data_IF_408485949132
#
_entry.id   IF_408485949132
#
_cell.length_a   1.000
_cell.length_b   1.000
_cell.length_c   1.000
_cell.angle_alpha   90.00
_cell.angle_beta   90.00
_cell.angle_gamma   90.00
#
_symmetry.space_group_name_H-M   'P 1'
#
loop_
_entity.id
_entity.type
_entity.pdbx_description
1 polymer ?
#
# COMPACT_ATOMS: atom_id res chain seq x y z
N UNK A 1 58.97 18.36 0.98
CA UNK A 1 58.80 17.05 2.14
C UNK A 1 57.69 17.93 3.19
N UNK A 2 56.56 16.72 3.30
CA UNK A 2 56.09 16.61 4.59
C UNK A 2 55.30 17.78 5.44
N UNK A 3 54.15 17.53 5.38
CA UNK A 3 53.41 17.74 6.68
C UNK A 3 52.74 19.10 6.75
N UNK A 4 51.58 18.95 6.52
CA UNK A 4 50.21 19.43 6.85
C UNK A 4 48.76 19.07 7.56
N UNK A 5 48.66 18.66 8.21
CA UNK A 5 47.77 17.86 9.16
C UNK A 5 46.10 18.06 8.47
N UNK A 6 45.18 17.25 8.01
CA UNK A 6 44.22 17.25 7.89
C UNK A 6 43.46 16.32 9.00
N UNK A 7 43.76 16.84 10.21
CA UNK A 7 42.57 16.67 11.77
C UNK A 7 42.39 17.66 11.89
N UNK A 8 40.50 17.97 12.07
CA UNK A 8 39.72 18.66 12.36
C UNK A 8 38.91 19.36 10.99
N UNK A 9 37.55 18.49 11.28
CA UNK A 9 36.15 18.69 11.03
C UNK A 9 35.43 17.28 10.61
N UNK A 10 35.57 16.97 11.59
CA UNK A 10 34.03 15.52 11.63
C UNK A 10 33.58 16.10 13.01
N UNK A 11 32.71 17.26 13.16
CA UNK A 11 31.63 17.21 13.76
C UNK A 11 30.43 17.25 13.61
N UNK A 12 29.99 16.18 14.25
CA UNK A 12 28.97 15.52 13.27
C UNK A 12 27.69 16.51 14.30
N UNK A 13 27.19 16.90 12.91
CA UNK A 13 25.61 17.78 13.60
C UNK A 13 24.67 16.31 13.59
N UNK A 14 24.81 15.97 15.04
CA UNK A 14 23.03 15.10 15.21
C UNK A 14 22.18 16.31 15.70
N UNK A 15 21.15 16.14 14.56
CA UNK A 15 19.59 17.07 14.81
C UNK A 15 19.13 15.73 15.86
N UNK A 16 18.66 16.37 16.48
CA UNK A 16 17.59 15.57 17.62
C UNK A 16 16.49 15.53 16.61
N UNK A 17 16.07 14.15 16.23
CA UNK A 17 15.21 13.72 15.43
C UNK A 17 13.47 13.71 16.74
N UNK A 18 12.55 14.83 17.14
CA UNK A 18 11.80 14.43 18.16
C UNK A 18 10.71 13.64 17.18
N UNK A 19 11.02 12.20 17.63
CA UNK A 19 9.81 11.71 17.33
C UNK A 19 8.15 12.01 18.33
N UNK A 20 7.36 12.70 18.26
CA UNK A 20 6.39 12.58 19.17
C UNK A 20 5.49 11.24 17.52
N UNK A 21 5.12 10.29 19.44
CA UNK A 21 3.87 9.31 18.40
C UNK A 21 2.49 10.20 18.50
N UNK A 22 2.55 9.58 17.73
CA UNK A 22 0.54 10.15 17.44
C UNK A 22 -0.06 9.35 18.12
N UNK A 23 -0.63 9.40 19.20
CA UNK A 23 -1.35 8.98 20.03
C UNK A 23 -2.87 8.79 19.51
N UNK A 24 -3.47 7.73 18.37
CA UNK A 24 -4.09 7.64 17.98
C UNK A 24 -5.82 7.18 18.34
N UNK A 25 -6.48 8.00 19.56
CA UNK A 25 -7.56 7.47 20.29
C UNK A 25 -8.44 6.74 19.26
N UNK A 26 -8.81 5.53 19.47
CA UNK A 26 -9.85 4.58 19.43
C UNK A 26 -11.19 4.70 20.55
N UNK A 27 -11.75 5.68 19.85
CA UNK A 27 -13.21 6.11 20.53
C UNK A 27 -14.57 5.42 19.51
N UNK A 28 -15.06 4.70 19.29
CA UNK A 28 -16.26 4.52 18.47
C UNK A 28 -16.61 2.91 18.82
N UNK A 29 -17.06 1.94 19.13
CA UNK A 29 -18.02 1.12 18.86
C UNK A 29 -18.78 0.86 20.13
N UNK A 30 -19.94 1.30 20.82
CA UNK A 30 -21.27 0.22 21.31
C UNK A 30 -22.35 0.62 20.58
N UNK A 31 -22.41 -0.87 19.65
CA UNK A 31 -24.06 -1.28 19.64
C UNK A 31 -24.48 -2.42 19.49
N UNK A 32 -25.19 -2.48 20.63
CA UNK A 32 -25.50 -3.91 20.97
C UNK A 32 -26.54 -4.85 19.82
N UNK A 33 -25.77 -6.25 20.15
CA UNK A 33 -25.82 -7.51 19.62
C UNK A 33 -27.06 -7.66 20.15
N UNK A 34 -28.16 -7.68 20.06
CA UNK A 34 -29.38 -8.82 20.67
C UNK A 34 -29.41 -10.20 20.38
N UNK A 35 -29.14 -11.01 20.92
CA UNK A 35 -28.94 -12.44 20.99
C UNK A 35 -29.85 -12.74 20.54
N UNK A 36 -30.69 -13.65 19.50
CA UNK A 36 -31.94 -14.29 19.25
C UNK A 36 -30.77 -16.03 19.39
N UNK A 37 -31.65 -16.35 21.04
CA UNK A 37 -31.68 -17.89 21.24
C UNK A 37 -32.78 -18.29 20.49
N UNK A 38 -32.05 -19.61 19.30
CA UNK A 38 -33.04 -20.27 18.30
C UNK A 38 -32.87 -21.50 18.96
N UNK A 39 -33.45 -21.96 19.45
CA UNK A 39 -33.87 -23.22 20.14
C UNK A 39 -33.13 -24.99 19.44
N UNK A 40 -32.23 -25.51 19.84
CA UNK A 40 -31.89 -26.78 19.35
C UNK A 40 -33.14 -27.69 18.69
N UNK A 41 -34.11 -27.47 17.93
CA UNK A 41 -34.82 -28.30 17.48
C UNK A 41 -34.87 -28.65 16.14
N UNK A 42 -33.88 -28.62 14.99
CA UNK A 42 -34.17 -28.09 13.69
C UNK A 42 -33.15 -29.00 12.54
N UNK A 43 -32.76 -30.46 13.49
CA UNK A 43 -31.91 -31.29 12.82
C UNK A 43 -32.67 -31.80 11.06
N UNK A 44 -33.78 -32.27 11.01
CA UNK A 44 -34.19 -32.80 10.56
C UNK A 44 -35.00 -32.36 9.02
N UNK A 45 -34.84 -30.82 9.01
CA UNK A 45 -35.71 -30.03 7.99
C UNK A 45 -34.78 -29.26 7.27
N UNK A 46 -33.12 -29.26 7.51
CA UNK A 46 -32.45 -28.41 7.25
C UNK A 46 -32.33 -29.46 5.51
N UNK A 47 -32.06 -30.81 5.85
CA UNK A 47 -31.27 -31.29 4.75
C UNK A 47 -32.48 -31.65 3.25
N UNK A 48 -33.42 -31.69 3.25
CA UNK A 48 -34.70 -31.27 2.16
C UNK A 48 -34.64 -29.47 1.70
N UNK A 49 -34.57 -29.04 2.80
CA UNK A 49 -34.34 -27.88 1.85
C UNK A 49 -32.75 -27.70 1.33
N UNK A 50 -31.77 -28.12 1.72
CA UNK A 50 -30.48 -28.33 1.04
C UNK A 50 -30.79 -28.54 -0.29
N UNK A 51 -31.17 -29.83 -1.04
CA UNK A 51 -31.60 -30.85 -1.62
C UNK A 51 -32.52 -30.00 -2.54
N UNK A 52 -33.38 -29.48 -2.41
CA UNK A 52 -34.77 -28.44 -2.63
C UNK A 52 -33.92 -27.27 -3.66
N UNK A 53 -33.10 -26.64 -2.68
CA UNK A 53 -32.26 -25.59 -3.57
C UNK A 53 -31.03 -25.81 -4.25
N UNK A 54 -30.96 -26.56 -4.25
CA UNK A 54 -29.71 -27.02 -5.27
C UNK A 54 -30.33 -27.52 -6.51
N UNK A 55 -31.58 -28.09 -6.71
CA UNK A 55 -32.50 -28.60 -7.80
C UNK A 55 -32.95 -27.17 -7.97
N UNK A 56 -33.32 -26.49 -7.14
CA UNK A 56 -33.61 -24.84 -7.81
C UNK A 56 -32.70 -23.90 -8.53
N UNK A 57 -31.42 -24.28 -7.90
CA UNK A 57 -30.38 -23.12 -8.10
C UNK A 57 -30.19 -23.91 -10.03
N UNK A 58 -29.94 -25.47 -9.89
CA UNK A 58 -29.95 -26.04 -11.09
C UNK A 58 -30.96 -25.66 -12.26
N UNK A 59 -32.17 -25.73 -11.58
CA UNK A 59 -33.70 -25.41 -12.60
C UNK A 59 -33.36 -23.92 -12.84
N UNK A 60 -32.70 -23.03 -12.04
CA UNK A 60 -32.51 -21.58 -12.23
C UNK A 60 -31.58 -21.59 -13.64
N UNK A 61 -30.56 -21.91 -13.27
CA UNK A 61 -29.34 -21.94 -14.28
C UNK A 61 -29.67 -22.11 -15.73
N UNK A 62 -30.79 -23.35 -15.64
CA UNK A 62 -31.12 -23.60 -16.84
C UNK A 62 -31.90 -22.86 -17.76
N UNK A 63 -32.71 -22.29 -17.04
CA UNK A 63 -33.86 -21.07 -17.52
C UNK A 63 -33.75 -19.94 -17.62
N UNK A 64 -32.26 -19.12 -17.13
CA UNK A 64 -31.89 -17.79 -16.87
C UNK A 64 -30.96 -17.76 -18.00
N UNK A 65 -29.76 -18.38 -18.27
CA UNK A 65 -28.88 -18.78 -18.89
C UNK A 65 -28.79 -19.50 -20.41
N UNK A 66 -29.42 -19.79 -21.60
CA UNK A 66 -29.54 -20.71 -22.39
C UNK A 66 -28.18 -20.55 -23.58
N UNK A 67 -27.77 -19.13 -23.00
CA UNK A 67 -26.53 -19.32 -23.79
C UNK A 67 -25.37 -19.80 -23.19
N UNK A 68 -25.40 -20.40 -22.14
CA UNK A 68 -24.41 -21.46 -21.05
C UNK A 68 -24.46 -22.24 -22.19
N UNK A 69 -25.19 -22.93 -23.03
CA UNK A 69 -25.48 -23.85 -23.64
C UNK A 69 -25.46 -23.91 -24.93
N UNK A 70 -24.69 -22.79 -25.21
CA UNK A 70 -24.25 -22.67 -26.86
C UNK A 70 -23.36 -23.38 -27.43
N UNK A 71 -23.83 -23.78 -28.73
CA UNK A 71 -22.87 -24.54 -29.32
C UNK A 71 -21.63 -24.30 -30.40
N UNK A 72 -20.27 -24.45 -29.18
CA UNK A 72 -19.45 -23.68 -29.61
C UNK A 72 -18.66 -25.20 -29.78
N UNK A 73 -18.05 -25.94 -31.14
CA UNK A 73 -17.25 -26.41 -31.56
C UNK A 73 -17.47 -27.85 -31.52
N UNK A 74 -18.05 -28.47 -31.91
CA UNK A 74 -18.25 -30.34 -31.74
C UNK A 74 -17.52 -31.22 -30.66
N UNK A 75 -17.82 -30.20 -29.40
CA UNK A 75 -17.19 -30.72 -28.07
C UNK A 75 -19.03 -30.44 -27.36
N UNK A 76 -19.98 -31.69 -27.06
CA UNK A 76 -20.88 -31.24 -26.07
C UNK A 76 -20.43 -30.89 -24.42
N UNK A 77 -20.14 -29.66 -24.51
CA UNK A 77 -19.82 -29.45 -22.86
C UNK A 77 -21.58 -29.36 -22.12
N UNK A 78 -22.27 -30.45 -22.37
CA UNK A 78 -23.99 -30.79 -21.39
C UNK A 78 -23.03 -30.92 -20.24
N UNK A 79 -22.11 -31.34 -19.37
CA UNK A 79 -21.68 -32.05 -18.55
C UNK A 79 -22.10 -31.00 -17.26
N UNK A 80 -22.16 -29.89 -17.15
CA UNK A 80 -22.51 -29.04 -15.88
C UNK A 80 -24.12 -28.80 -15.38
N UNK A 81 -24.94 -28.53 -16.14
CA UNK A 81 -25.87 -28.48 -16.09
C UNK A 81 -26.92 -29.60 -15.23
N UNK A 82 -26.67 -30.29 -16.10
CA UNK A 82 -27.65 -31.73 -16.23
C UNK A 82 -26.61 -32.65 -14.81
N UNK A 83 -25.27 -32.46 -14.78
CA UNK A 83 -24.55 -33.27 -13.80
C UNK A 83 -25.04 -32.45 -12.68
N UNK A 84 -25.81 -31.40 -12.02
CA UNK A 84 -26.50 -30.60 -10.96
C UNK A 84 -27.34 -30.99 -10.78
N UNK A 85 -28.54 -30.82 -11.63
CA UNK A 85 -29.99 -31.21 -11.78
C UNK A 85 -30.16 -33.07 -11.33
N UNK A 86 -29.13 -33.97 -11.93
CA UNK A 86 -29.34 -35.09 -11.32
C UNK A 86 -28.69 -35.58 -9.93
N UNK A 87 -27.72 -34.76 -9.75
CA UNK A 87 -27.06 -34.72 -8.14
C UNK A 87 -28.20 -34.17 -7.27
N UNK A 88 -28.71 -32.98 -7.36
CA UNK A 88 -29.52 -32.48 -6.55
C UNK A 88 -30.63 -33.51 -6.40
N UNK A 89 -31.31 -34.02 -7.84
CA UNK A 89 -32.53 -35.23 -7.76
C UNK A 89 -32.58 -36.23 -7.04
N UNK A 90 -30.99 -37.07 -7.33
CA UNK A 90 -30.44 -37.97 -5.85
C UNK A 90 -30.60 -37.49 -4.55
N UNK A 91 -29.63 -36.05 -4.46
CA UNK A 91 -29.73 -35.76 -3.25
C UNK A 91 -31.38 -35.64 -1.95
N UNK A 92 -31.93 -35.27 -3.02
CA UNK A 92 -33.73 -35.39 -2.99
C UNK A 92 -33.85 -36.44 -2.45
N UNK A 93 -33.97 -37.77 -3.47
CA UNK A 93 -34.39 -38.51 -3.25
C UNK A 93 -34.03 -39.81 -1.93
N UNK A 94 -32.20 -39.20 -1.82
CA UNK A 94 -31.94 -39.87 -0.38
C UNK A 94 -32.24 -39.41 0.76
N UNK A 95 -32.04 -38.37 0.53
CA UNK A 95 -32.70 -37.26 2.00
C UNK A 95 -33.68 -37.65 1.76
N UNK A 96 -35.13 -38.01 1.31
CA UNK A 96 -36.82 -37.58 1.36
C UNK A 96 -36.97 -39.24 1.94
N UNK A 97 -36.15 -40.61 1.23
CA UNK A 97 -36.57 -41.89 1.48
C UNK A 97 -35.88 -42.21 2.73
N UNK A 98 -34.73 -41.96 2.80
CA UNK A 98 -34.31 -42.46 4.36
C UNK A 98 -35.31 -42.19 5.54
N UNK A 99 -35.68 -40.93 5.66
CA UNK A 99 -36.13 -40.82 6.86
C UNK A 99 -37.42 -40.97 6.61
N UNK A 100 -38.31 -41.15 5.99
CA UNK A 100 -39.16 -41.56 5.50
C UNK A 100 -39.59 -43.76 5.41
N UNK A 101 -38.70 -44.10 5.33
CA UNK A 101 -38.23 -45.47 5.34
C UNK A 101 -38.05 -46.14 6.72
N UNK A 102 -36.98 -44.99 7.75
CA UNK A 102 -37.14 -45.29 9.27
C UNK A 102 -38.25 -44.94 9.54
N UNK A 103 -38.66 -43.87 9.60
CA UNK A 103 -39.94 -43.47 10.15
C UNK A 103 -41.50 -44.54 10.11
N UNK A 104 -41.65 -44.79 8.94
CA UNK A 104 -42.46 -45.84 8.34
C UNK A 104 -42.13 -47.42 8.47
N UNK A 105 -40.77 -47.50 9.20
CA UNK A 105 -40.38 -49.30 9.80
C UNK A 105 -40.32 -50.27 8.21
N UNK A 106 -40.35 -49.14 7.01
CA UNK A 106 -40.14 -49.97 5.70
C UNK A 106 -38.96 -50.75 5.87
N UNK A 107 -38.88 -51.91 5.55
CA UNK A 107 -37.55 -52.81 4.68
C UNK A 107 -37.42 -52.84 3.55
N UNK A 108 -38.19 -52.61 2.99
CA UNK A 108 -38.29 -52.23 1.58
C UNK A 108 -37.36 -50.93 0.99
N UNK A 109 -37.98 -50.05 1.51
CA UNK A 109 -36.96 -48.36 1.49
C UNK A 109 -35.70 -48.74 1.73
N UNK A 110 -35.55 -48.75 3.24
CA UNK A 110 -34.24 -49.33 3.79
C UNK A 110 -33.28 -50.27 2.55
N UNK A 111 -34.38 -51.38 2.13
CA UNK A 111 -33.49 -51.67 1.11
C UNK A 111 -33.14 -51.05 -0.16
N UNK A 112 -34.00 -50.49 -0.57
CA UNK A 112 -33.74 -49.52 -1.85
C UNK A 112 -32.29 -48.72 -1.56
N UNK A 113 -32.62 -47.91 -0.61
CA UNK A 113 -31.43 -46.83 -0.40
C UNK A 113 -29.96 -47.93 -0.41
N UNK A 114 -30.02 -49.36 0.41
CA UNK A 114 -29.04 -49.74 0.69
C UNK A 114 -28.22 -50.25 -0.66
N UNK A 115 -29.19 -50.89 -1.88
CA UNK A 115 -28.80 -51.06 -2.93
C UNK A 115 -28.24 -49.94 -3.77
N UNK A 116 -28.97 -48.38 -4.05
CA UNK A 116 -28.76 -47.22 -4.53
C UNK A 116 -27.52 -46.86 -3.80
N UNK A 117 -26.86 -46.94 -2.68
CA UNK A 117 -25.66 -46.77 -2.10
C UNK A 117 -24.32 -47.63 -2.50
N UNK A 118 -25.06 -48.58 -3.03
CA UNK A 118 -23.83 -50.39 -2.74
C UNK A 118 -23.24 -49.68 -4.46
N UNK A 119 -24.10 -49.28 -5.56
CA UNK A 119 -23.90 -48.95 -6.46
C UNK A 119 -23.20 -47.43 -7.19
N UNK A 120 -23.26 -46.40 -5.63
CA UNK A 120 -22.12 -45.35 -6.34
C UNK A 120 -20.88 -45.75 -6.09
N UNK A 121 -20.27 -45.18 -7.53
CA UNK A 121 -18.78 -45.12 -7.46
C UNK A 121 -18.41 -44.25 -6.56
N UNK A 122 -18.13 -44.73 -5.30
CA UNK A 122 -17.52 -43.79 -4.10
C UNK A 122 -16.04 -43.26 -4.96
N UNK A 123 -15.10 -44.29 -5.32
CA UNK A 123 -13.83 -43.04 -6.19
C UNK A 123 -14.27 -42.09 -6.79
N UNK A 124 -14.85 -41.77 -7.73
CA UNK A 124 -15.73 -41.06 -8.49
C UNK A 124 -15.62 -39.61 -7.72
N UNK A 125 -17.03 -40.27 -6.58
CA UNK A 125 -17.03 -39.20 -5.68
C UNK A 125 -16.25 -38.43 -4.70
N UNK A 126 -15.21 -39.12 -4.35
CA UNK A 126 -14.04 -39.06 -3.42
C UNK A 126 -12.91 -37.91 -4.60
N UNK A 127 -12.33 -38.72 -5.72
CA UNK A 127 -11.80 -37.59 -6.69
C UNK A 127 -12.50 -36.64 -6.92
N UNK A 128 -14.19 -36.42 -7.43
CA UNK A 128 -14.93 -35.06 -7.38
C UNK A 128 -14.58 -34.13 -6.28
N UNK A 129 -14.89 -34.62 -5.11
CA UNK A 129 -14.32 -33.82 -3.91
C UNK A 129 -13.13 -33.45 -3.84
N UNK A 130 -12.35 -34.00 -4.22
CA UNK A 130 -10.45 -33.73 -3.87
C UNK A 130 -10.13 -32.87 -5.28
N UNK A 131 -10.99 -32.86 -6.33
CA UNK A 131 -10.72 -31.61 -7.32
C UNK A 131 -11.20 -30.72 -7.28
N UNK A 132 -12.49 -30.39 -6.47
CA UNK A 132 -13.12 -29.67 -6.16
C UNK A 132 -12.53 -28.64 -4.88
N UNK A 133 -12.00 -29.09 -3.71
CA UNK A 133 -11.11 -28.73 -3.14
C UNK A 133 -9.80 -28.09 -3.43
N UNK A 134 -9.08 -29.10 -4.10
CA UNK A 134 -7.84 -28.32 -4.95
C UNK A 134 -8.28 -27.31 -5.60
N UNK A 135 -9.30 -27.02 -6.49
CA UNK A 135 -9.70 -25.67 -7.26
C UNK A 135 -10.02 -25.27 -6.36
N UNK A 136 -10.98 -24.98 -5.52
CA UNK A 136 -10.99 -23.98 -4.51
C UNK A 136 -10.05 -23.56 -3.55
N UNK A 137 -8.64 -24.43 -3.33
CA UNK A 137 -7.59 -23.51 -2.64
C UNK A 137 -6.24 -22.97 -3.55
N UNK A 138 -6.27 -23.33 -4.91
CA UNK A 138 -5.79 -23.10 -5.69
C UNK A 138 -5.98 -21.51 -5.96
N UNK A 139 -7.32 -21.64 -5.78
CA UNK A 139 -8.17 -20.23 -6.54
C UNK A 139 -8.02 -19.11 -5.29
N UNK A 140 -7.46 -19.52 -3.82
CA UNK A 140 -7.43 -18.97 -2.60
C UNK A 140 -6.06 -18.33 -2.53
N UNK A 141 -5.14 -19.37 -2.37
CA UNK A 141 -3.71 -19.21 -2.87
C UNK A 141 -3.62 -18.31 -3.71
N UNK A 142 -3.92 -17.94 -5.07
CA UNK A 142 -3.75 -16.81 -6.24
C UNK A 142 -4.50 -15.70 -5.89
N UNK A 143 -5.88 -15.65 -4.85
CA UNK A 143 -5.62 -14.48 -4.83
C UNK A 143 -5.11 -13.57 -3.49
N UNK A 144 -4.00 -14.70 -2.33
CA UNK A 144 -3.35 -14.45 -1.45
C UNK A 144 -2.07 -13.90 -2.31
N UNK A 145 -2.19 -14.25 -3.03
CA UNK A 145 -0.54 -14.37 -3.61
C UNK A 145 -0.83 -12.77 -4.83
N UNK A 146 -1.78 -12.84 -5.12
CA UNK A 146 -2.01 -11.48 -5.88
C UNK A 146 -2.20 -10.33 -4.69
N UNK A 147 -2.46 -10.60 -3.85
CA UNK A 147 -2.41 -9.27 -2.37
C UNK A 147 -1.01 -9.16 -2.07
N UNK A 148 -0.05 -10.14 -1.70
CA UNK A 148 0.98 -10.05 -1.10
C UNK A 148 1.62 -9.36 -2.24
N UNK A 149 1.89 -9.71 -3.41
CA UNK A 149 2.60 -8.81 -4.51
C UNK A 149 1.78 -7.39 -4.55
N UNK A 150 0.60 -6.85 -4.82
CA UNK A 150 0.29 -5.27 -4.32
C UNK A 150 0.59 -4.89 -3.38
N UNK A 151 1.07 -5.72 -1.91
CA UNK A 151 1.42 -5.02 -0.53
C UNK A 151 2.76 -5.06 -0.91
N UNK A 152 3.64 -5.59 -1.40
CA UNK A 152 5.20 -5.57 -1.90
C UNK A 152 5.41 -4.43 -2.67
N UNK A 153 4.27 -4.19 -3.81
CA UNK A 153 4.60 -3.15 -4.96
C UNK A 153 4.32 -1.45 -4.11
N UNK A 154 3.65 -1.57 -3.17
CA UNK A 154 3.56 -0.30 -2.45
C UNK A 154 4.37 -0.41 -1.41
N UNK A 155 4.82 -1.13 -0.69
CA UNK A 155 5.82 -0.95 0.15
C UNK A 155 7.39 -1.01 -0.81
N UNK A 156 7.74 -1.03 -2.13
CA UNK A 156 8.78 -1.01 -3.12
C UNK A 156 8.47 0.91 -2.77
N UNK A 157 6.95 1.24 -3.40
CA UNK A 157 7.05 2.48 -3.70
C UNK A 157 7.22 3.36 -2.59
N UNK A 158 6.81 2.96 -1.72
CA UNK A 158 6.82 4.16 -0.15
C UNK A 158 7.98 3.94 0.18
N UNK A 159 9.00 2.38 0.34
CA UNK A 159 10.09 2.92 0.63
C UNK A 159 11.32 3.44 -0.71
N UNK A 160 11.39 3.10 -1.48
CA UNK A 160 12.54 3.36 -2.62
C UNK A 160 12.44 4.49 -3.12
N UNK A 161 10.60 5.20 -3.16
CA UNK A 161 10.37 6.24 -4.47
C UNK A 161 10.03 7.19 -3.60
N UNK A 162 8.60 7.38 -2.99
CA UNK A 162 7.60 8.12 -2.72
C UNK A 162 8.83 8.27 -1.22
N UNK A 163 9.03 7.46 -0.03
CA UNK A 163 9.44 7.98 1.16
C UNK A 163 10.76 9.00 1.10
N UNK A 164 11.95 8.36 0.33
CA UNK A 164 12.72 8.99 0.30
C UNK A 164 12.27 10.50 -0.47
N UNK A 165 11.59 10.75 -1.65
CA UNK A 165 11.72 11.88 -2.10
C UNK A 165 10.53 12.74 -1.10
N UNK A 166 9.75 12.30 -0.27
CA UNK A 166 8.82 13.03 0.79
C UNK A 166 9.64 13.98 1.73
N UNK A 167 10.87 13.12 2.26
CA UNK A 167 11.66 13.27 3.14
C UNK A 167 12.24 14.58 2.87
N UNK A 168 12.83 14.16 1.89
CA UNK A 168 13.98 15.30 0.67
C UNK A 168 13.37 16.62 1.05
N UNK A 169 11.89 16.94 0.15
CA UNK A 169 10.83 17.91 -0.13
C UNK A 169 10.99 18.72 1.24
N UNK A 170 10.40 17.79 2.33
CA UNK A 170 9.89 18.23 3.58
C UNK A 170 10.89 18.79 4.24
N UNK A 171 12.26 18.55 4.20
CA UNK A 171 13.58 18.93 5.25
C UNK A 171 13.88 19.75 3.96
N UNK A 172 13.86 20.05 2.73
CA UNK A 172 14.70 21.11 1.93
C UNK A 172 13.68 22.61 2.29
N UNK A 173 12.05 22.11 2.26
CA UNK A 173 10.95 23.43 2.65
C UNK A 173 11.21 24.02 4.01
N UNK A 174 11.35 23.20 4.76
CA UNK A 174 11.83 24.02 6.24
C UNK A 174 13.10 24.25 6.25
N UNK A 175 14.26 23.89 5.72
CA UNK A 175 15.29 24.98 5.56
C UNK A 175 15.20 26.34 5.04
N UNK A 176 14.45 26.04 3.55
CA UNK A 176 14.64 27.28 3.03
C UNK A 176 13.91 28.58 3.54
N UNK A 177 12.80 27.77 4.28
CA UNK A 177 11.93 28.86 5.30
C UNK A 177 12.56 29.38 6.29
N UNK A 178 13.60 28.54 6.49
CA UNK A 178 14.77 28.83 7.49
C UNK A 178 16.12 30.12 7.16
N UNK A 179 16.61 29.69 5.69
CA UNK A 179 17.34 30.55 5.30
C UNK A 179 16.44 32.04 4.61
N UNK A 180 15.56 32.08 3.95
CA UNK A 180 14.52 33.18 3.68
C UNK A 180 14.50 34.25 4.82
N UNK A 181 14.44 33.84 6.06
CA UNK A 181 14.54 34.54 7.16
C UNK A 181 13.45 35.58 7.02
N UNK A 182 12.42 35.41 6.36
CA UNK A 182 11.30 36.13 6.50
C UNK A 182 11.29 37.20 5.04
N UNK A 183 12.10 36.84 4.19
CA UNK A 183 11.64 37.23 2.68
C UNK A 183 10.49 36.64 2.33
N UNK A 184 9.50 37.21 1.49
CA UNK A 184 9.48 36.05 0.49
C UNK A 184 9.10 35.51 -0.59
N UNK A 185 9.92 35.59 -1.19
CA UNK A 185 11.04 34.59 -2.23
C UNK A 185 12.40 34.84 -2.31
N UNK A 186 12.88 34.36 -3.16
CA UNK A 186 14.32 34.38 -3.38
C UNK A 186 14.59 35.70 -4.10
N UNK A 187 13.33 36.15 -4.81
CA UNK A 187 13.99 37.40 -5.42
C UNK A 187 13.96 38.61 -4.85
N UNK A 188 13.36 38.50 -4.00
CA UNK A 188 13.25 39.72 -2.93
C UNK A 188 15.17 39.47 -2.36
N UNK A 189 14.90 38.30 -1.53
CA UNK A 189 15.84 38.17 -0.97
C UNK A 189 17.14 39.10 -1.84
N UNK A 190 17.50 38.90 -3.04
CA UNK A 190 18.61 38.85 -3.68
C UNK A 190 18.54 40.41 -4.26
N UNK A 191 17.19 41.00 -4.88
CA UNK A 191 17.16 42.49 -4.39
C UNK A 191 17.82 43.05 -3.59
N UNK A 192 17.26 42.70 -2.14
CA UNK A 192 17.80 43.40 -0.99
C UNK A 192 19.42 43.29 -0.75
N UNK A 193 19.85 41.75 -1.30
CA UNK A 193 21.03 41.74 -1.01
C UNK A 193 21.98 42.81 -2.04
N UNK A 194 21.40 42.98 -3.32
CA UNK A 194 22.15 43.58 -4.23
C UNK A 194 21.99 45.29 -4.00
N UNK A 195 21.02 45.44 -3.57
CA UNK A 195 20.56 46.50 -2.97
C UNK A 195 21.89 47.00 -2.18
N UNK A 196 21.45 46.52 -0.59
CA UNK A 196 22.54 46.38 0.19
C UNK A 196 24.35 46.45 -0.32
N UNK A 197 24.58 45.34 -1.26
CA UNK A 197 25.81 45.59 -1.36
C UNK A 197 26.33 46.61 -2.74
N UNK A 198 25.80 47.33 -3.02
CA UNK A 198 25.44 48.86 -3.66
C UNK A 198 26.41 50.05 -3.03
N UNK A 199 25.10 49.89 -1.88
CA UNK A 199 25.62 51.09 -0.73
C UNK A 199 26.74 50.87 -0.06
N UNK A 200 27.81 51.42 -0.19
CA UNK A 200 28.99 51.65 0.55
C UNK A 200 28.88 51.27 2.13
N UNK A 201 27.92 51.60 3.30
CA UNK A 201 27.36 51.81 4.30
C UNK A 201 27.16 50.30 4.55
N UNK A 202 26.54 49.26 3.89
CA UNK A 202 26.25 48.31 3.55
C UNK A 202 26.87 46.97 3.02
N UNK A 203 27.28 47.45 2.18
CA UNK A 203 28.50 46.86 1.29
C UNK A 203 28.50 45.28 1.75
N UNK A 204 29.31 45.19 2.90
CA UNK A 204 29.97 43.59 3.37
C UNK A 204 28.59 43.13 3.41
N UNK A 205 27.16 43.64 4.08
CA UNK A 205 26.04 43.29 4.85
C UNK A 205 25.26 41.92 2.92
N UNK A 206 25.46 43.07 1.98
CA UNK A 206 24.84 42.37 1.06
C UNK A 206 25.42 41.26 -0.01
N UNK A 207 26.79 41.56 0.76
CA UNK A 207 27.95 40.23 0.23
C UNK A 207 27.55 39.34 1.30
N UNK A 208 27.45 39.26 2.62
CA UNK A 208 27.38 37.55 3.44
C UNK A 208 25.90 37.59 3.10
N UNK A 209 24.60 37.94 3.22
CA UNK A 209 23.79 37.95 2.07
C UNK A 209 24.00 36.42 1.33
N UNK A 210 24.37 37.13 -0.27
CA UNK A 210 24.73 36.35 -1.09
C UNK A 210 25.48 34.99 -0.64
N UNK A 211 26.55 35.20 0.22
CA UNK A 211 27.25 33.74 0.70
C UNK A 211 26.76 32.98 1.46
N UNK A 212 25.57 33.67 2.07
CA UNK A 212 24.87 32.60 2.91
C UNK A 212 23.86 32.00 2.29
N UNK A 213 23.20 32.63 1.02
CA UNK A 213 22.30 31.49 0.05
C UNK A 213 23.05 30.90 -0.66
N UNK A 214 24.55 30.99 -1.48
CA UNK A 214 25.12 30.49 -2.17
C UNK A 214 25.68 29.02 -0.80
N UNK A 215 25.96 29.13 0.13
CA UNK A 215 26.38 28.26 0.72
C UNK A 215 24.78 27.57 1.34
N UNK A 216 23.51 27.95 1.31
CA UNK A 216 22.48 26.87 1.55
C UNK A 216 22.64 26.11 0.23
N UNK A 217 22.29 26.52 -0.73
CA UNK A 217 22.21 25.66 -1.65
C UNK A 217 23.06 25.08 -2.37
N UNK A 218 24.43 24.98 -2.04
CA UNK A 218 25.50 24.43 -2.30
C UNK A 218 25.56 23.07 -0.94
N UNK A 219 25.40 23.81 0.08
CA UNK A 219 25.28 22.75 1.40
C UNK A 219 24.28 21.52 1.82
N UNK A 220 22.85 22.39 1.38
CA UNK A 220 21.78 21.73 1.98
C UNK A 220 20.51 21.52 0.34
N UNK A 221 19.95 22.36 -0.33
CA UNK A 221 19.31 22.28 -1.49
C UNK A 221 19.58 21.29 -2.32
N UNK A 222 20.95 21.44 -2.92
CA UNK A 222 21.45 20.96 -4.02
C UNK A 222 21.65 19.50 -3.64
N UNK A 223 22.63 18.84 -2.52
CA UNK A 223 22.71 17.33 -2.27
C UNK A 223 21.25 17.14 -2.13
N UNK A 224 19.96 17.42 -1.85
CA UNK A 224 18.85 16.68 -1.10
C UNK A 224 18.24 16.92 -2.86
N UNK A 225 18.12 17.52 -4.16
CA UNK A 225 17.94 17.98 -5.19
C UNK A 225 18.25 16.84 -5.89
N UNK A 226 19.50 16.39 -5.71
CA UNK A 226 20.68 15.84 -6.69
C UNK A 226 20.03 13.77 -6.33
N UNK A 227 19.65 13.98 -4.31
CA UNK A 227 19.08 12.69 -4.52
C UNK A 227 17.64 12.21 -4.62
N UNK A 228 16.91 13.05 -4.80
CA UNK A 228 15.88 13.30 -4.98
C UNK A 228 15.75 12.97 -7.09
N UNK A 229 16.42 13.38 -7.67
CA UNK A 229 16.62 12.99 -8.94
C UNK A 229 16.95 11.82 -9.02
N UNK A 230 18.27 11.12 -8.15
CA UNK A 230 18.37 9.82 -8.33
C UNK A 230 17.80 9.35 -8.06
N UNK A 231 16.68 9.43 -7.16
CA UNK A 231 15.65 8.70 -6.32
C UNK A 231 14.88 8.45 -7.91
N UNK A 232 14.29 9.59 -8.47
CA UNK A 232 13.40 9.29 -9.66
C UNK A 232 13.93 8.40 -10.54
N UNK A 233 15.10 8.60 -11.37
CA UNK A 233 15.85 7.89 -11.93
C UNK A 233 15.43 6.33 -12.07
N UNK A 234 16.38 5.99 -10.67
CA UNK A 234 16.29 4.64 -10.46
C UNK A 234 14.94 3.82 -9.98
N UNK A 235 14.03 4.20 -9.50
CA UNK A 235 13.05 4.27 -9.61
C UNK A 235 11.44 4.71 -10.20
N UNK A 236 12.02 4.74 -11.51
CA UNK A 236 10.88 5.07 -12.54
C UNK A 236 9.95 3.73 -13.08
N UNK A 237 10.61 3.13 -12.55
CA UNK A 237 9.24 1.69 -12.80
C UNK A 237 8.51 1.57 -11.59
N UNK A 238 8.62 2.46 -10.41
CA UNK A 238 7.41 2.26 -9.42
C UNK A 238 6.59 3.20 -9.62
N UNK A 239 6.53 3.61 -10.87
CA UNK A 239 5.22 4.68 -10.53
C UNK A 239 4.46 4.47 -11.70
N UNK A 240 3.18 4.28 -11.15
CA UNK A 240 1.91 4.12 -11.55
C UNK A 240 0.84 4.85 -12.37
N UNK A 241 1.44 6.52 -12.60
CA UNK A 241 0.51 7.51 -12.83
C UNK A 241 1.08 7.90 -13.97
N UNK A 242 -0.21 8.87 -14.85
CA UNK A 242 -0.15 9.16 -15.89
C UNK A 242 0.71 10.18 -16.02
N UNK A 243 0.88 11.26 -17.36
CA UNK A 243 1.44 11.98 -18.76
C UNK A 243 1.60 13.08 -17.30
N UNK A 244 1.01 13.39 -17.00
CA UNK A 244 1.01 15.04 -15.74
C UNK A 244 2.12 14.90 -14.71
N UNK A 245 2.20 13.63 -14.36
CA UNK A 245 3.39 13.33 -13.06
C UNK A 245 4.71 13.03 -13.72
N UNK A 246 4.18 12.40 -15.21
CA UNK A 246 6.03 12.95 -15.44
C UNK A 246 6.05 13.74 -15.93
N UNK A 247 5.34 14.38 -16.52
CA UNK A 247 6.13 16.12 -16.82
C UNK A 247 6.47 16.76 -15.80
N UNK A 248 6.11 16.54 -14.59
CA UNK A 248 6.35 16.91 -13.13
C UNK A 248 7.53 16.48 -12.72
N UNK A 249 8.35 15.17 -12.50
CA UNK A 249 9.44 14.96 -12.23
C UNK A 249 10.05 14.88 -13.70
N UNK A 250 9.77 14.83 -14.91
CA UNK A 250 10.79 16.10 -15.92
C UNK A 250 11.14 17.19 -15.46
N UNK A 251 9.91 18.25 -15.40
CA UNK A 251 10.17 19.68 -15.16
C UNK A 251 11.39 19.63 -13.79
N UNK A 252 11.31 18.86 -12.85
CA UNK A 252 12.18 18.91 -11.89
C UNK A 252 13.36 18.34 -12.27
N UNK A 253 13.71 17.50 -12.70
CA UNK A 253 14.96 16.49 -13.75
C UNK A 253 16.04 17.83 -14.41
N UNK A 254 14.99 18.56 -14.89
CA UNK A 254 15.15 19.38 -15.73
C UNK A 254 15.89 21.17 -14.87
N UNK A 255 15.06 21.23 -13.27
CA UNK A 255 15.73 22.34 -12.69
C UNK A 255 17.04 21.54 -12.54
N UNK A 256 16.64 20.43 -11.79
CA UNK A 256 18.36 20.26 -10.78
C UNK A 256 19.43 20.38 -12.03
N UNK A 257 19.12 19.68 -13.02
CA UNK A 257 20.60 19.69 -14.52
C UNK A 257 20.94 21.42 -14.42
N UNK A 258 19.80 21.87 -14.37
CA UNK A 258 19.77 23.86 -14.44
C UNK A 258 21.00 24.10 -13.08
N UNK A 259 20.40 23.54 -12.08
CA UNK A 259 21.42 23.64 -10.40
C UNK A 259 22.72 23.58 -10.89
N UNK A 260 22.71 22.16 -11.28
CA UNK A 260 24.32 21.40 -11.85
C UNK A 260 25.23 22.63 -12.39
N UNK A 261 24.65 23.39 -13.15
CA UNK A 261 25.60 24.31 -13.67
C UNK A 261 25.50 25.43 -13.30
N UNK A 262 25.09 26.13 -12.69
CA UNK A 262 25.10 27.56 -11.62
C UNK A 262 26.33 27.11 -10.63
N UNK A 263 26.09 25.55 -10.04
CA UNK A 263 27.00 25.34 -9.07
C UNK A 263 28.19 24.77 -9.47
N UNK A 264 28.48 24.41 -10.91
CA UNK A 264 30.11 24.26 -11.90
C UNK A 264 30.34 25.62 -11.64
N UNK A 265 29.60 26.26 -12.36
CA UNK A 265 29.90 28.05 -12.91
C UNK A 265 30.90 28.68 -11.40
N UNK A 266 29.86 28.26 -9.88
CA UNK A 266 30.63 29.18 -8.69
C UNK A 266 31.81 28.16 -8.46
N UNK A 267 31.92 26.76 -8.68
CA UNK A 267 33.20 26.11 -8.41
C UNK A 267 34.38 26.67 -9.29
N UNK A 268 33.91 26.67 -10.63
CA UNK A 268 34.92 27.41 -11.47
C UNK A 268 35.33 28.65 -11.09
N UNK A 269 34.55 29.35 -10.79
CA UNK A 269 35.24 30.75 -10.02
C UNK A 269 36.02 30.83 -9.05
N UNK A 270 36.13 29.61 -8.37
CA UNK A 270 37.15 29.02 -7.06
C UNK A 270 36.36 27.90 -6.28
N UNK A 271 37.22 27.35 -5.53
CA UNK A 271 36.41 26.30 -4.84
C UNK A 271 35.48 26.70 -3.49
N UNK A 272 35.55 28.04 -3.16
CA UNK A 272 35.15 28.43 -2.24
C UNK A 272 33.92 29.33 -2.85
N UNK A 273 32.62 28.83 -3.30
CA UNK A 273 31.66 29.41 -4.00
C UNK A 273 31.52 30.90 -4.63
N UNK A 274 32.61 31.20 -5.32
CA UNK A 274 33.16 32.14 -6.44
C UNK A 274 33.83 33.26 -5.23
N UNK A 275 33.96 33.02 -4.43
CA UNK A 275 34.32 34.01 -3.21
C UNK A 275 35.54 34.61 -3.38
N UNK A 276 36.62 34.03 -3.80
CA UNK A 276 38.10 34.94 -4.30
C UNK A 276 38.01 35.87 -5.63
N UNK A 277 36.57 36.22 -6.42
CA UNK A 277 36.82 37.30 -6.79
C UNK A 277 35.70 38.00 -6.71
N UNK A 278 35.82 39.51 -6.66
CA UNK A 278 34.72 40.27 -6.47
C UNK A 278 33.62 40.13 -7.08
N UNK A 279 32.36 40.58 -5.84
CA UNK A 279 31.06 40.10 -6.89
C UNK A 279 30.79 41.33 -7.62
N UNK A 280 29.92 40.58 -8.76
CA UNK A 280 29.55 41.63 -9.92
C UNK A 280 27.67 41.53 -9.74
N UNK A 281 27.70 42.40 -10.29
CA UNK A 281 26.13 42.67 -10.76
C UNK A 281 25.09 41.12 -11.03
N UNK A 282 25.83 40.80 -11.87
CA UNK A 282 25.58 39.53 -12.48
C UNK A 282 25.59 38.43 -11.18
N UNK A 283 26.56 38.85 -10.41
CA UNK A 283 26.33 37.51 -9.55
C UNK A 283 25.04 37.36 -8.66
N UNK A 284 24.18 38.74 -8.02
CA UNK A 284 22.93 39.31 -7.97
C UNK A 284 21.62 38.80 -8.85
N UNK A 285 21.75 38.16 -10.04
CA UNK A 285 20.67 38.15 -10.51
C UNK A 285 20.37 36.42 -10.23
N UNK A 286 19.11 36.42 -10.43
CA UNK A 286 18.64 35.03 -10.15
C UNK A 286 19.06 33.73 -10.79
N UNK A 287 19.14 33.89 -12.20
CA UNK A 287 19.48 33.38 -13.19
C UNK A 287 20.57 32.13 -13.01
N UNK A 288 21.65 33.08 -11.76
CA UNK A 288 22.59 32.96 -11.37
C UNK A 288 23.09 32.55 -9.90
N UNK A 289 21.43 31.93 -9.71
CA UNK A 289 21.37 31.76 -7.72
C UNK A 289 20.30 30.31 -7.75
N UNK A 290 19.32 30.36 -8.66
CA UNK A 290 18.13 29.72 -8.90
C UNK A 290 17.44 29.05 -9.89
N UNK A 291 18.05 30.03 -11.52
CA UNK A 291 17.22 29.90 -12.96
C UNK A 291 16.55 30.39 -13.20
N UNK A 292 15.55 30.78 -14.33
CA UNK A 292 15.14 31.30 -15.42
C UNK A 292 13.83 31.90 -14.94
N UNK A 293 12.99 31.60 -14.33
CA UNK A 293 11.78 31.90 -13.86
C UNK A 293 11.13 31.56 -12.56
N UNK A 294 10.78 32.42 -11.59
CA UNK A 294 10.63 32.30 -10.14
C UNK A 294 9.02 31.72 -10.12
N UNK A 295 8.12 32.39 -10.57
CA UNK A 295 6.56 31.65 -10.79
C UNK A 295 6.92 29.84 -10.83
N UNK A 296 7.51 29.92 -12.48
CA UNK A 296 7.38 28.53 -13.05
C UNK A 296 7.91 27.75 -12.32
N UNK A 297 9.43 27.77 -11.55
CA UNK A 297 10.06 27.17 -10.85
C UNK A 297 9.17 27.12 -9.83
N UNK A 298 8.70 27.79 -8.68
CA UNK A 298 8.36 28.00 -7.78
C UNK A 298 7.00 27.19 -7.32
N UNK A 299 5.99 27.41 -8.73
CA UNK A 299 5.03 26.14 -8.88
C UNK A 299 4.93 24.90 -9.44
N UNK A 300 6.25 24.46 -9.92
CA UNK A 300 6.68 23.82 -9.79
C UNK A 300 7.36 22.70 -8.52
N UNK A 301 7.78 23.36 -8.18
CA UNK A 301 8.46 22.74 -6.68
C UNK A 301 6.99 22.89 -5.66
N UNK A 302 6.28 23.69 -5.83
CA UNK A 302 5.11 23.32 -5.07
C UNK A 302 4.02 22.47 -5.97
N UNK A 303 4.12 22.03 -6.87
CA UNK A 303 3.12 20.66 -7.14
C UNK A 303 4.03 19.79 -7.07
N UNK A 304 5.07 19.43 -7.24
CA UNK A 304 5.37 18.49 -6.55
C UNK A 304 5.92 18.07 -5.26
N UNK A 305 6.18 19.18 -4.13
CA UNK A 305 5.60 18.44 -3.00
C UNK A 305 3.94 17.99 -2.31
N UNK A 306 3.16 18.89 -3.46
CA UNK A 306 1.58 18.19 -3.22
C UNK A 306 1.17 16.77 -3.72
N UNK A 307 2.17 16.52 -4.67
CA UNK A 307 2.02 15.53 -5.71
C UNK A 307 2.64 14.56 -4.76
N UNK A 308 3.72 14.62 -3.89
CA UNK A 308 4.25 13.62 -3.29
C UNK A 308 3.76 13.43 -1.70
N UNK A 309 3.56 14.64 -1.35
CA UNK A 309 2.87 14.44 -0.17
C UNK A 309 1.47 13.17 -0.15
N UNK A 310 0.29 13.76 -1.24
CA UNK A 310 -0.56 13.00 -1.56
C UNK A 310 -0.64 11.47 -1.77
N UNK A 311 0.36 11.46 -2.84
CA UNK A 311 0.28 9.83 -3.13
C UNK A 311 0.97 9.23 -1.90
N UNK A 312 2.18 9.59 -1.18
CA UNK A 312 2.52 9.11 -0.43
C UNK A 312 1.20 8.59 0.98
N UNK A 313 0.65 9.93 1.77
CA UNK A 313 -0.95 9.75 2.09
C UNK A 313 -1.58 8.49 1.39
N UNK A 314 -1.95 8.43 0.64
CA UNK A 314 -2.53 7.25 -0.69
C UNK A 314 -1.93 6.00 -0.36
N UNK A 315 -0.40 5.82 -0.79
CA UNK A 315 0.08 4.81 -0.54
C UNK A 315 0.45 3.83 0.63
N UNK A 316 0.22 5.08 1.51
CA UNK A 316 0.33 4.12 3.65
C UNK A 316 -0.92 4.09 3.48
N UNK A 317 -2.32 4.93 3.34
CA UNK A 317 -3.60 3.93 3.82
C UNK A 317 -3.72 2.92 2.62
N UNK A 318 -3.40 2.61 1.47
CA UNK A 318 -3.74 1.28 0.63
C UNK A 318 -2.87 0.57 1.12
N UNK A 319 -1.62 0.35 2.14
CA UNK A 319 -0.61 -0.31 2.42
C UNK A 319 -1.47 -0.59 4.13
N UNK A 320 -1.99 0.05 4.59
CA UNK A 320 -2.74 -0.90 5.74
C UNK A 320 -3.68 -1.24 5.45
N UNK A 321 -4.35 -1.30 4.31
CA UNK A 321 -6.07 -1.91 4.00
C UNK A 321 -5.69 -2.87 3.59
N UNK A 322 -4.35 -3.16 2.64
CA UNK A 322 -4.36 -4.67 2.21
C UNK A 322 -3.42 -4.97 3.18
N UNK A 323 -2.77 -5.06 4.08
CA UNK A 323 -2.18 -5.71 5.57
C UNK A 323 -3.16 -6.13 6.17
N UNK A 324 -4.57 -5.26 6.43
CA UNK A 324 -6.17 -5.87 7.20
C UNK A 324 -6.36 -7.05 5.94
N UNK A 325 -6.97 -6.41 5.04
CA UNK A 325 -7.10 -7.71 4.03
C UNK A 325 -6.26 -9.17 4.07
N UNK A 326 -5.22 -9.39 4.24
CA UNK A 326 -4.19 -10.49 4.16
C UNK A 326 -4.54 -10.94 5.24
N UNK A 327 -4.86 -10.48 6.91
CA UNK A 327 -4.53 -10.93 8.18
C UNK A 327 -6.35 -11.27 8.23
N UNK A 328 -7.33 -10.93 7.73
CA UNK A 328 -8.76 -10.97 7.72
C UNK A 328 -8.89 -12.18 7.30
N UNK A 329 -7.76 -12.72 6.25
CA UNK A 329 -8.38 -13.77 5.31
C UNK A 329 -7.03 -14.68 5.43
N UNK A 330 -6.12 -14.82 6.85
CA UNK A 330 -5.88 -15.83 7.36
C UNK A 330 -6.43 -16.27 8.52
N UNK A 331 -7.42 -15.58 9.45
CA UNK A 331 -8.60 -16.13 10.66
C UNK A 331 -9.49 -17.04 10.11
N UNK A 332 -10.03 -17.00 9.06
CA UNK A 332 -11.08 -17.75 8.00
C UNK A 332 -10.51 -18.85 7.98
N UNK A 333 -9.32 -19.34 7.92
CA UNK A 333 -8.68 -20.95 8.00
C UNK A 333 -8.59 -21.69 9.19
N UNK A 334 -8.77 -20.64 10.46
CA UNK A 334 -8.95 -20.96 11.45
C UNK A 334 -9.97 -22.38 12.16
N UNK A 335 -10.81 -21.70 12.00
CA UNK A 335 -12.00 -22.22 12.77
C UNK A 335 -13.38 -23.59 12.38
N UNK A 336 -12.59 -24.75 11.54
CA UNK A 336 -13.72 -26.00 11.98
C UNK A 336 -12.60 -27.22 12.17
N UNK A 337 -11.84 -27.81 12.73
CA UNK A 337 -11.11 -29.41 12.61
C UNK A 337 -10.42 -29.03 14.02
N UNK A 338 -10.04 -28.27 14.89
CA UNK A 338 -9.69 -28.48 16.44
C UNK A 338 -10.15 -27.85 18.24
N UNK A 339 -11.62 -27.72 17.58
CA UNK A 339 -12.27 -28.06 19.32
C UNK A 339 -12.89 -29.33 19.60
N UNK A 340 -11.85 -30.35 20.05
CA UNK A 340 -12.34 -31.31 20.59
C UNK A 340 -11.52 -30.82 22.34
N UNK A 341 -12.36 -30.08 23.05
CA UNK A 341 -12.12 -29.15 23.91
C UNK A 341 -12.99 -30.15 24.94
N UNK A 342 -12.24 -31.41 24.91
CA UNK A 342 -13.04 -32.46 25.81
C UNK A 342 -11.44 -33.32 26.45
N UNK A 343 -11.40 -32.45 28.04
CA UNK A 343 -10.14 -33.07 28.62
C UNK A 343 -9.04 -32.23 29.24
N UNK A 344 -9.54 -30.67 29.70
CA UNK A 344 -8.84 -30.31 30.51
C UNK A 344 -9.62 -30.69 32.11
N UNK A 345 -9.45 -31.42 32.78
CA UNK A 345 -10.01 -31.14 34.08
C UNK A 345 -9.52 -30.21 34.93
N UNK A 346 -10.32 -29.52 35.75
CA UNK A 346 -10.34 -28.97 36.86
C UNK A 346 -9.41 -29.54 37.74
N UNK A 347 -8.42 -28.78 38.38
CA UNK A 347 -8.07 -28.79 39.62
C UNK A 347 -7.19 -27.56 39.53
N UNK A 348 -7.61 -26.00 40.02
CA UNK A 348 -6.84 -25.01 40.21
C UNK A 348 -7.63 -25.10 41.78
N UNK A 349 -6.88 -25.22 42.27
CA UNK A 349 -6.53 -24.91 44.14
C UNK A 349 -5.83 -23.96 44.43
N UNK A 350 -6.85 -22.46 44.17
CA UNK A 350 -6.76 -21.88 46.21
C UNK A 350 -5.95 -21.86 46.56
N UNK A 351 -4.71 -20.43 46.35
CA UNK A 351 -3.89 -19.91 47.31
C UNK A 351 -3.77 -18.69 46.28
N UNK A 352 -3.73 -17.20 47.00
CA UNK A 352 -4.08 -17.02 48.13
C UNK A 352 -3.73 -15.76 48.03
N UNK A 353 -4.16 -14.60 48.54
CA UNK A 353 -4.74 -13.23 49.65
C UNK A 353 -2.70 -13.02 49.82
N UNK A 354 -2.33 -11.84 49.22
CA UNK A 354 -1.38 -11.31 50.35
C UNK A 354 -0.86 -9.61 49.34
N UNK A 355 -1.20 -8.83 49.79
CA UNK A 355 -0.58 -7.36 50.01
C UNK A 355 0.27 -7.25 49.65
N UNK A 356 0.64 -6.03 48.86
CA UNK A 356 1.49 -4.80 49.54
C UNK A 356 1.23 -3.92 48.52
#
# INVERSE_FOLDING_TARGET
>A
MTGCDQRIMKKEMTYPVRHTPIQATNRWRNTESTSLKLDAQGGKTSQNLIGTFIVGIGAFATTRQPEFFAWHDDHLSLIPAFSVILTGAAVMFVGFVGPCGIASGSVLMLRVINIAFQDIPWPAVTAAVGILKFAADYHEAKKKETRRNKLNHVKEQLSKMYGPIYGYRLSNRESYIVAMKGYRNLRQYLEVAESKWRDPQSKDEGIDMLKRWRRFLLHITHPQDLKTEDTIRHNAHLFEHGIKEAELFQNFIFHVNYEKIIVAKWKERGNDLGLKKPFREEDFARENNAGVSDDTTTKMLTDLVMHVTKTYGMLVARKKKLMREIDEASDDNFDEDDVNDDDIDDDIDDVGDNNE
#
